data_IF_776446328990
#
_entry.id   IF_776446328990
#
_cell.length_a   1.000
_cell.length_b   1.000
_cell.length_c   1.000
_cell.angle_alpha   90.00
_cell.angle_beta   90.00
_cell.angle_gamma   90.00
#
_symmetry.space_group_name_H-M   'P 1'
#
loop_
_entity.id
_entity.type
_entity.pdbx_description
1 polymer ?
#
# COMPACT_ATOMS: atom_id res chain seq x y z
N UNK A 1 6.07 19.80 -5.29
CA UNK A 1 6.52 20.83 -4.82
C UNK A 1 7.91 21.47 -5.17
N UNK A 2 8.00 22.76 -5.67
CA UNK A 2 9.42 23.09 -5.74
C UNK A 2 10.20 23.31 -4.68
N UNK A 3 9.96 23.20 -3.52
CA UNK A 3 11.14 23.01 -1.75
C UNK A 3 10.57 22.08 -1.44
N UNK A 4 12.03 21.51 -0.43
CA UNK A 4 11.78 19.87 0.75
C UNK A 4 11.28 20.36 1.40
N UNK A 5 10.43 19.88 1.91
CA UNK A 5 10.07 19.25 3.00
C UNK A 5 10.29 18.34 4.47
N UNK A 6 10.14 18.27 5.24
CA UNK A 6 10.76 17.88 6.24
C UNK A 6 10.06 16.24 6.04
N UNK A 7 10.20 14.89 6.31
CA UNK A 7 9.37 13.74 5.79
C UNK A 7 8.06 13.91 7.62
N UNK A 8 8.48 14.27 8.34
CA UNK A 8 7.81 14.28 9.40
C UNK A 8 6.53 14.80 9.02
N UNK A 9 6.33 16.03 8.42
CA UNK A 9 5.94 17.43 7.81
C UNK A 9 4.66 16.31 6.73
N UNK A 10 5.43 15.52 5.90
CA UNK A 10 4.84 14.70 4.53
C UNK A 10 3.58 13.96 5.28
N UNK A 11 4.27 13.18 6.45
CA UNK A 11 3.55 12.57 7.22
C UNK A 11 2.24 12.97 7.76
N UNK A 12 2.35 13.77 8.42
CA UNK A 12 1.24 14.91 9.21
C UNK A 12 0.62 15.01 7.99
N UNK A 13 1.32 15.57 7.15
CA UNK A 13 -0.39 15.93 5.60
C UNK A 13 -0.92 14.87 5.18
N UNK A 14 -0.35 13.66 5.09
CA UNK A 14 -0.74 12.32 4.59
C UNK A 14 -1.74 11.97 5.63
N UNK A 15 -1.65 12.02 6.59
CA UNK A 15 -2.62 11.25 7.80
C UNK A 15 -4.33 12.06 7.94
N UNK A 16 -3.96 13.34 7.65
CA UNK A 16 -4.90 14.27 7.15
C UNK A 16 -6.14 13.72 6.13
N UNK A 17 -5.46 12.83 5.00
CA UNK A 17 -6.36 12.70 4.03
C UNK A 17 -6.86 11.76 3.93
N UNK A 18 -6.91 10.55 4.96
CA UNK A 18 -7.41 9.84 5.03
C UNK A 18 -6.86 8.47 6.67
N UNK A 19 -7.86 7.67 6.14
CA UNK A 19 -7.38 6.78 7.57
C UNK A 19 -6.07 5.50 6.63
N UNK A 20 -5.20 5.24 7.22
CA UNK A 20 -4.08 4.52 6.75
C UNK A 20 -3.59 3.15 7.78
N UNK A 21 -3.49 2.25 6.94
CA UNK A 21 -2.97 0.90 7.87
C UNK A 21 -2.19 0.02 6.84
N UNK A 22 -1.16 -0.20 7.88
CA UNK A 22 0.12 -1.29 7.09
C UNK A 22 -0.14 -2.52 7.19
N UNK A 23 0.03 -3.29 6.62
CA UNK A 23 -0.26 -4.94 6.47
C UNK A 23 0.54 -5.64 7.11
N UNK A 24 0.72 -7.23 6.70
CA UNK A 24 1.57 -7.91 7.28
C UNK A 24 2.15 -8.93 6.78
N UNK A 25 3.25 -10.32 6.98
CA UNK A 25 3.48 -11.24 6.43
C UNK A 25 2.90 -12.24 7.36
N UNK A 26 2.53 -13.43 6.70
CA UNK A 26 1.93 -14.47 7.69
C UNK A 26 2.94 -15.63 8.11
N UNK A 27 3.18 -16.46 8.31
CA UNK A 27 4.20 -17.31 8.53
C UNK A 27 4.81 -18.03 7.70
N UNK A 28 5.67 -17.82 6.93
CA UNK A 28 6.23 -18.11 5.97
C UNK A 28 6.76 -19.93 5.98
N UNK A 29 6.60 -20.04 7.40
CA UNK A 29 6.75 -21.56 7.72
C UNK A 29 5.72 -22.49 7.48
N UNK A 30 4.43 -21.91 7.68
CA UNK A 30 2.85 -22.35 7.39
C UNK A 30 2.88 -22.41 6.11
N UNK A 31 3.19 -23.72 5.44
CA UNK A 31 3.00 -23.03 3.69
C UNK A 31 1.29 -23.03 3.33
N UNK A 32 0.43 -23.92 4.56
CA UNK A 32 -1.14 -23.89 4.38
C UNK A 32 -1.69 -22.72 4.32
N UNK A 33 -0.98 -21.32 4.58
CA UNK A 33 -1.31 -19.84 4.81
C UNK A 33 -1.55 -19.12 3.47
N UNK A 34 -0.78 -20.09 2.31
CA UNK A 34 -0.24 -19.58 0.84
C UNK A 34 -0.96 -20.29 0.27
N UNK A 35 -1.30 -20.06 -1.14
CA UNK A 35 -1.97 -20.32 -2.39
C UNK A 35 -3.33 -19.91 -2.50
N UNK A 36 -3.84 -19.19 -1.52
CA UNK A 36 -5.49 -19.26 -1.33
C UNK A 36 -6.27 -17.92 -1.94
N UNK A 37 -7.46 -17.39 -1.88
CA UNK A 37 -8.25 -16.16 -2.59
C UNK A 37 -8.30 -15.48 -2.01
N UNK A 38 -7.08 -15.12 -1.10
CA UNK A 38 -7.15 -13.26 -0.71
C UNK A 38 -5.88 -12.98 -1.61
N UNK A 39 -5.84 -11.87 -2.60
CA UNK A 39 -4.45 -11.66 -3.11
C UNK A 39 -3.52 -10.55 -1.74
N UNK A 40 -2.25 -11.33 -1.88
CA UNK A 40 -1.20 -10.53 -1.00
C UNK A 40 -0.45 -9.68 -1.95
N UNK A 41 -0.23 -8.28 -2.04
CA UNK A 41 0.47 -7.88 -2.50
C UNK A 41 2.15 -7.51 -1.87
N UNK A 42 3.30 -7.28 -2.45
CA UNK A 42 4.56 -6.88 -1.88
C UNK A 42 4.72 -6.03 -2.70
N UNK A 43 5.68 -5.27 -1.88
CA UNK A 43 6.16 -3.84 -2.78
C UNK A 43 6.54 -3.45 -4.08
N UNK A 44 7.53 -4.98 -3.91
CA UNK A 44 7.87 -5.56 -5.12
C UNK A 44 6.43 -5.51 -6.66
N UNK A 45 5.24 -5.19 -6.13
CA UNK A 45 3.85 -5.55 -7.34
C UNK A 45 3.51 -4.27 -7.69
N UNK A 46 4.12 -3.39 -6.75
CA UNK A 46 3.59 -2.06 -7.44
C UNK A 46 4.52 -1.59 -8.37
N UNK A 47 3.33 -0.55 -9.30
CA UNK A 47 3.38 -0.43 -10.33
C UNK A 47 3.37 1.28 -11.21
N UNK A 48 3.06 2.03 -9.88
CA UNK A 48 2.80 3.57 -9.96
C UNK A 48 1.45 3.48 -10.97
N UNK A 49 0.33 2.71 -10.86
CA UNK A 49 -0.64 2.53 -11.30
C UNK A 49 -2.02 1.93 -10.78
N UNK A 50 -2.69 1.29 -11.56
CA UNK A 50 -3.80 0.71 -11.29
C UNK A 50 -3.41 -0.85 -10.88
N UNK A 51 -3.49 -1.61 -9.51
CA UNK A 51 -3.21 -2.56 -9.63
C UNK A 51 -4.24 -3.81 -10.33
N UNK A 52 -3.99 -4.44 -10.80
CA UNK A 52 -4.99 -5.49 -11.66
C UNK A 52 -4.37 -6.82 -11.55
N UNK A 53 -3.09 -7.33 -11.34
CA UNK A 53 -2.67 -8.55 -11.15
C UNK A 53 -1.89 -8.36 -9.70
N UNK A 54 -2.30 -9.80 -9.07
CA UNK A 54 -1.44 -9.72 -8.07
C UNK A 54 -0.75 -11.40 -7.54
N UNK A 55 0.54 -11.70 -8.06
CA UNK A 55 0.91 -12.82 -8.10
C UNK A 55 0.75 -13.93 -7.04
N UNK A 56 1.02 -13.40 -5.70
CA UNK A 56 0.86 -14.26 -4.69
C UNK A 56 -0.63 -14.18 -4.27
N UNK A 57 -1.21 -15.30 -3.14
CA UNK A 57 -2.53 -15.15 -2.29
C UNK A 57 -2.56 -15.77 -1.15
N UNK A 58 -2.92 -15.33 -0.20
CA UNK A 58 -3.18 -16.29 1.27
C UNK A 58 -4.61 -16.33 1.61
N UNK A 59 -4.58 -17.49 2.25
CA UNK A 59 -5.99 -17.95 2.98
C UNK A 59 -6.37 -17.08 3.71
N UNK A 60 -8.00 -17.38 4.39
CA UNK A 60 -8.73 -16.33 5.07
C UNK A 60 -7.88 -16.46 6.97
N UNK A 61 -7.61 -17.83 6.89
CA UNK A 61 -6.88 -18.17 8.14
C UNK A 61 -5.44 -17.80 8.08
N UNK A 62 -5.13 -17.66 7.30
CA UNK A 62 -3.30 -16.70 7.41
C UNK A 62 -3.79 -15.27 7.86
N UNK A 63 -4.80 -14.38 7.16
CA UNK A 63 -5.34 -13.18 7.50
C UNK A 63 -5.79 -13.24 9.40
N UNK A 64 -6.20 -14.21 9.76
CA UNK A 64 -6.99 -14.29 10.86
C UNK A 64 -5.67 -14.39 12.20
N UNK A 65 -4.80 -15.41 11.34
CA UNK A 65 -3.61 -15.53 12.31
C UNK A 65 -2.20 -14.55 12.38
N UNK A 66 -2.35 -13.51 11.43
CA UNK A 66 -1.04 -12.56 11.21
C UNK A 66 -1.84 -11.34 11.54
N UNK A 67 -0.97 -9.79 10.86
CA UNK A 67 -1.19 -8.59 10.91
C UNK A 67 -1.61 -8.24 9.61
N UNK A 68 -1.71 -8.76 9.31
CA UNK A 68 -2.48 -9.23 7.36
C UNK A 68 -3.75 -8.24 7.31
N UNK A 69 -4.13 -7.34 6.80
CA UNK A 69 -5.02 -6.89 7.06
C UNK A 69 -6.09 -6.71 5.53
N UNK A 70 -7.42 -6.79 4.99
CA UNK A 70 -7.98 -6.60 3.75
C UNK A 70 -7.76 -5.02 3.78
N UNK A 71 -7.45 -4.62 2.94
CA UNK A 71 -7.81 -3.56 1.89
C UNK A 71 -8.78 -3.28 1.28
N UNK A 72 -9.74 -2.04 1.07
CA UNK A 72 -10.92 -2.39 -0.26
C UNK A 72 -10.43 -1.50 -1.45
N UNK A 73 -11.31 -2.12 -2.41
CA UNK A 73 -11.06 -1.76 -3.37
C UNK A 73 -10.87 -0.05 -3.79
N UNK A 74 -9.98 0.64 -3.97
CA UNK A 74 -9.87 1.84 -4.35
C UNK A 74 -8.82 1.72 -3.64
N UNK A 75 -8.75 1.69 -2.37
CA UNK A 75 -7.42 1.63 -1.48
C UNK A 75 -5.82 1.98 -2.50
N UNK A 76 -4.85 3.64 -1.74
CA UNK A 76 -3.74 4.34 -2.26
C UNK A 76 -2.74 3.28 -1.28
N UNK A 77 -2.03 2.93 -2.27
CA UNK A 77 -0.93 1.86 -1.54
C UNK A 77 0.71 2.59 -1.91
N UNK A 78 1.32 2.42 -0.54
CA UNK A 78 2.50 2.91 -0.76
C UNK A 78 3.45 2.15 -0.26
N UNK A 79 4.85 2.08 -0.85
CA UNK A 79 5.77 1.16 -0.23
C UNK A 79 6.82 2.14 0.82
N UNK A 80 6.54 1.61 2.02
CA UNK A 80 7.46 2.69 2.94
C UNK A 80 8.68 2.43 3.37
N UNK A 81 9.49 1.29 2.54
CA UNK A 81 10.61 1.48 3.04
C UNK A 81 11.45 -0.33 1.85
N UNK A 82 12.48 -0.16 1.95
CA UNK A 82 13.59 -0.97 0.77
C UNK A 82 13.56 -0.43 -0.51
N UNK A 83 13.76 -1.06 -1.71
CA UNK A 83 14.20 -0.48 -2.50
C UNK A 83 13.30 0.05 -3.22
N UNK A 84 12.16 -0.81 -3.30
CA UNK A 84 11.02 0.22 -3.93
C UNK A 84 10.16 1.55 -3.07
N UNK A 85 10.61 1.98 -1.87
CA UNK A 85 10.26 3.29 -1.33
C UNK A 85 9.30 4.23 -2.49
N UNK A 86 8.71 4.75 -1.85
CA UNK A 86 7.45 5.63 -2.74
C UNK A 86 7.34 5.22 -3.55
N UNK A 87 6.97 3.83 -4.20
CA UNK A 87 5.93 3.49 -5.34
C UNK A 87 4.87 3.24 -4.78
N UNK A 88 4.35 3.54 -5.42
CA UNK A 88 2.48 3.68 -5.43
C UNK A 88 1.69 2.59 -6.11
N UNK A 89 0.36 2.24 -5.94
CA UNK A 89 -0.59 1.57 -6.48
C UNK A 89 -2.29 1.82 -6.09
N UNK A 90 -2.71 1.89 -7.29
CA UNK A 90 -4.37 1.69 -6.64
C UNK A 90 -4.89 0.30 -6.52
N UNK A 91 -5.41 -0.05 -5.52
CA UNK A 91 -6.05 -1.79 -5.66
C UNK A 91 -7.37 -1.60 -6.87
N UNK A 92 -7.54 -2.17 -7.59
CA UNK A 92 -8.44 -2.35 -8.29
C UNK A 92 -9.74 -3.81 -7.85
N UNK A 93 -9.11 -4.09 -6.90
CA UNK A 93 -10.12 -5.34 -5.94
C UNK A 93 -9.55 -5.42 -4.36
N UNK A 94 -10.04 -6.06 -3.76
CA UNK A 94 -9.89 -6.14 -2.24
C UNK A 94 -8.40 -7.23 -2.40
N UNK A 95 -7.47 -6.21 -1.63
CA UNK A 95 -6.35 -7.32 -1.54
C UNK A 95 -5.64 -6.83 0.23
N UNK A 96 -5.24 -7.98 0.43
CA UNK A 96 -3.77 -7.65 1.53
C UNK A 96 -2.68 -7.53 1.66
N UNK A 97 -1.75 -6.77 1.74
CA UNK A 97 -0.18 -6.67 1.24
C UNK A 97 0.78 -6.53 3.00
N UNK A 98 1.64 -6.84 2.71
CA UNK A 98 3.07 -7.05 3.51
C UNK A 98 3.19 -6.18 4.40
N UNK A 99 4.02 -6.43 5.16
CA UNK A 99 4.27 -4.96 6.31
C UNK A 99 4.81 -3.51 5.90
N UNK A 100 6.19 -3.83 4.56
CA UNK A 100 6.64 -2.66 3.87
C UNK A 100 5.53 -1.93 3.62
N UNK A 101 4.29 -2.28 2.75
CA UNK A 101 3.13 -1.45 2.12
C UNK A 101 2.10 -0.96 3.04
N UNK A 102 2.10 0.38 3.35
CA UNK A 102 0.76 1.31 3.93
C UNK A 102 -0.28 1.35 3.07
N UNK A 103 -1.45 1.29 3.11
CA UNK A 103 -2.74 1.97 2.28
C UNK A 103 -3.65 2.84 2.92
N UNK A 104 -4.34 3.31 2.29
CA UNK A 104 -4.82 4.57 2.58
C UNK A 104 -6.34 3.81 2.32
N UNK A 105 -7.36 3.82 3.33
CA UNK A 105 -8.71 2.69 3.25
C UNK A 105 -9.62 3.66 3.20
N UNK A 106 -9.50 5.07 3.70
CA UNK A 106 -10.57 5.88 4.06
C UNK A 106 -10.18 7.03 3.53
N UNK A 107 -10.91 7.73 2.10
CA UNK A 107 -10.74 9.36 2.03
C UNK A 107 -11.66 9.87 1.28
N UNK A 108 -12.51 10.82 0.45
CA UNK A 108 -13.00 11.36 -0.24
C UNK A 108 -12.88 10.88 -1.32
N UNK A 109 -13.72 11.11 -2.67
CA UNK A 109 -13.01 10.23 -3.97
C UNK A 109 -12.13 11.54 -4.49
N UNK A 110 -12.81 12.45 -4.15
CA UNK A 110 -11.79 13.62 -4.93
C UNK A 110 -10.27 13.64 -4.61
N UNK A 111 -10.06 12.90 -2.99
CA UNK A 111 -9.03 13.37 -2.51
C UNK A 111 -8.29 11.85 -3.15
N UNK A 112 -8.33 11.26 -3.61
CA UNK A 112 -7.96 9.69 -3.86
C UNK A 112 -7.05 10.16 -5.37
N UNK A 113 -7.37 11.04 -6.07
CA UNK A 113 -6.97 11.60 -7.22
C UNK A 113 -5.64 12.57 -7.11
N UNK A 114 -6.16 13.70 -5.89
CA UNK A 114 -5.27 14.28 -5.43
C UNK A 114 -3.82 13.62 -4.80
N UNK A 115 -4.27 12.99 -4.18
CA UNK A 115 -2.89 12.12 -3.04
C UNK A 115 -2.36 11.63 -4.18
N UNK A 116 -2.35 10.71 -4.76
CA UNK A 116 -1.82 9.98 -5.17
C UNK A 116 -1.02 10.70 -6.79
N UNK A 117 -1.42 12.05 -6.90
CA UNK A 117 -0.70 13.19 -7.86
C UNK A 117 0.21 13.73 -7.02
N UNK A 118 0.09 14.03 -5.75
CA UNK A 118 0.74 14.61 -4.48
C UNK A 118 2.27 13.76 -4.42
N UNK A 119 2.03 12.69 -3.70
CA UNK A 119 2.80 11.54 -3.78
C UNK A 119 3.22 11.07 -4.79
N UNK A 120 3.09 11.26 -5.65
CA UNK A 120 4.28 10.82 -7.48
C UNK A 120 5.13 12.20 -7.67
N UNK A 121 4.34 13.38 -6.93
CA UNK A 121 5.40 14.66 -6.70
C UNK A 121 6.31 14.75 -5.67
N UNK A 122 6.35 14.17 -5.07
CA UNK A 122 6.85 14.06 -3.85
C UNK A 122 7.80 13.04 -3.94
N UNK A 123 8.03 11.84 -4.78
CA UNK A 123 8.67 10.73 -4.93
C UNK A 123 9.46 10.79 -6.07
N UNK A 124 9.23 12.16 -7.40
CA UNK A 124 10.36 12.84 -8.29
C UNK A 124 10.88 13.79 -8.21
N UNK A 125 10.22 14.34 -6.85
CA UNK A 125 11.14 15.60 -6.41
C UNK A 125 12.63 15.27 -5.72
N UNK A 126 12.13 13.93 -4.27
CA UNK A 126 12.94 13.11 -3.98
C UNK A 126 14.22 12.23 -4.29
N UNK A 127 13.81 11.90 -5.44
CA UNK A 127 14.83 11.35 -6.47
C UNK A 127 15.76 12.42 -7.28
N UNK A 128 15.68 13.38 -7.69
CA UNK A 128 16.36 14.78 -7.99
C UNK A 128 16.84 15.29 -6.91
#
# INVERSE_FOLDING_TARGET
MPFEVPSSWVWTTLSEVGTWQSGGTPSRSNKSYYGGNIPWLKTGDLNDGLISNIPESITEEAVANSSAKINPTGSVLIAMYGATIGKLGILTFPATTNQACCACIEYEVVAQMYLFYYIIHLYFSLDN
#
